data_IF_262297962633
#
_entry.id   IF_262297962633
#
_cell.length_a   1.000
_cell.length_b   1.000
_cell.length_c   1.000
_cell.angle_alpha   90.00
_cell.angle_beta   90.00
_cell.angle_gamma   90.00
#
_symmetry.space_group_name_H-M   'P 1'
#
loop_
_entity.id
_entity.type
_entity.pdbx_description
1 polymer ?
#
# COMPACT_ATOMS: atom_id res chain seq x y z
N UNK A 1 0.45 -18.21 -23.77
CA UNK A 1 0.20 -17.75 -22.61
C UNK A 1 0.83 -18.50 -21.93
N UNK A 2 1.55 -17.62 -21.20
CA UNK A 2 2.94 -18.22 -19.96
C UNK A 2 1.70 -19.00 -18.96
N UNK A 3 2.29 -19.78 -18.58
CA UNK A 3 1.75 -20.18 -16.97
C UNK A 3 2.29 -19.58 -15.87
N UNK A 4 1.71 -18.24 -15.65
CA UNK A 4 1.78 -17.68 -13.92
C UNK A 4 2.14 -18.43 -13.24
N UNK A 5 3.30 -18.94 -12.49
CA UNK A 5 3.34 -19.75 -11.21
C UNK A 5 2.58 -19.37 -10.39
N UNK A 6 2.64 -20.37 -9.63
CA UNK A 6 1.74 -20.58 -8.55
C UNK A 6 2.06 -19.45 -7.50
N UNK A 7 1.77 -18.34 -7.21
CA UNK A 7 2.18 -17.10 -6.80
C UNK A 7 2.02 -17.55 -4.99
N UNK A 8 0.92 -18.55 -4.95
CA UNK A 8 0.36 -18.65 -3.15
C UNK A 8 1.66 -19.53 -2.80
N UNK A 9 2.32 -20.15 -3.62
CA UNK A 9 3.27 -21.28 -3.24
C UNK A 9 5.24 -20.65 -3.85
N UNK A 10 5.58 -19.85 -4.63
CA UNK A 10 6.56 -19.40 -4.57
C UNK A 10 6.93 -18.26 -5.45
N UNK A 11 6.56 -17.15 -4.69
CA UNK A 11 6.30 -15.50 -5.22
C UNK A 11 7.65 -15.46 -5.31
N UNK A 12 8.87 -15.74 -5.25
CA UNK A 12 10.31 -15.72 -5.17
C UNK A 12 10.78 -15.81 -6.60
N UNK A 13 10.28 -16.99 -7.44
CA UNK A 13 10.23 -17.21 -8.47
C UNK A 13 10.01 -16.77 -9.63
N UNK A 14 9.08 -15.96 -9.26
CA UNK A 14 8.10 -15.00 -10.62
C UNK A 14 8.69 -13.51 -11.51
N UNK A 15 9.53 -14.45 -12.16
CA UNK A 15 10.27 -13.10 -12.51
C UNK A 15 9.87 -11.82 -12.74
N UNK A 16 8.52 -11.98 -13.77
CA UNK A 16 7.91 -11.33 -14.33
C UNK A 16 6.82 -10.39 -13.30
N UNK A 17 6.66 -10.71 -12.07
CA UNK A 17 5.78 -10.56 -11.17
C UNK A 17 6.92 -9.37 -10.65
N UNK A 18 8.31 -10.10 -10.29
CA UNK A 18 9.28 -9.08 -9.37
C UNK A 18 9.74 -7.78 -10.60
N UNK A 19 9.85 -8.10 -11.88
CA UNK A 19 9.91 -7.12 -12.71
C UNK A 19 9.03 -5.45 -12.99
N UNK A 20 7.26 -6.12 -12.39
CA UNK A 20 6.54 -5.50 -12.93
C UNK A 20 6.49 -4.65 -11.58
N UNK A 21 6.99 -5.41 -10.47
CA UNK A 21 6.53 -4.38 -9.44
C UNK A 21 7.87 -3.63 -8.79
N UNK A 22 9.16 -4.05 -8.88
CA UNK A 22 10.16 -3.96 -8.45
C UNK A 22 10.72 -2.62 -9.58
N UNK A 23 10.66 -2.62 -11.36
CA UNK A 23 11.32 -1.51 -11.85
C UNK A 23 10.42 -0.21 -12.52
N UNK A 24 11.39 0.42 -11.87
CA UNK A 24 10.82 2.24 -11.25
C UNK A 24 10.12 2.76 -13.02
N UNK A 25 10.83 1.98 -13.82
CA UNK A 25 10.28 2.48 -15.49
C UNK A 25 8.78 2.36 -15.91
N UNK A 26 8.71 0.56 -15.74
CA UNK A 26 7.20 -0.17 -15.60
C UNK A 26 6.74 0.16 -14.64
N UNK A 27 6.73 1.10 -13.41
CA UNK A 27 5.94 1.45 -12.47
C UNK A 27 5.40 2.95 -13.00
N UNK A 28 6.31 3.84 -13.71
CA UNK A 28 5.98 4.99 -14.35
C UNK A 28 5.30 5.14 -15.41
N UNK A 29 5.18 3.66 -16.03
CA UNK A 29 4.87 3.52 -17.55
C UNK A 29 3.23 2.96 -17.25
N UNK A 30 2.83 2.74 -15.99
CA UNK A 30 2.09 1.78 -15.60
C UNK A 30 0.69 3.25 -15.11
N UNK A 31 1.82 4.41 -14.43
CA UNK A 31 1.20 5.57 -13.67
C UNK A 31 0.44 6.41 -15.29
N UNK A 32 1.19 6.68 -16.40
CA UNK A 32 1.00 6.81 -17.17
C UNK A 32 -0.66 6.65 -18.31
N UNK A 33 -0.18 4.98 -18.19
CA UNK A 33 -1.34 4.03 -18.90
C UNK A 33 -2.81 4.66 -18.09
N UNK A 34 -2.70 4.81 -16.39
CA UNK A 34 -3.30 5.23 -15.59
C UNK A 34 -4.08 6.18 -15.62
N UNK A 35 -3.10 7.64 -15.86
CA UNK A 35 -4.24 8.86 -16.27
C UNK A 35 -4.63 8.74 -17.79
N UNK A 36 -4.24 8.12 -18.61
CA UNK A 36 -4.28 7.91 -19.90
C UNK A 36 -6.19 7.19 -19.50
N UNK A 37 -5.94 6.54 -18.92
CA UNK A 37 -7.91 5.69 -18.43
C UNK A 37 -8.84 6.48 -18.26
N UNK A 38 -8.47 7.35 -16.91
CA UNK A 38 -9.02 8.13 -16.45
C UNK A 38 -9.40 9.25 -17.07
N UNK A 39 -8.30 9.76 -17.99
CA UNK A 39 -8.71 10.98 -18.84
C UNK A 39 -9.88 10.53 -19.43
N UNK A 40 -9.69 9.36 -20.46
CA UNK A 40 -10.99 8.46 -21.27
C UNK A 40 -11.53 8.66 -20.86
N UNK A 41 -11.82 7.82 -19.50
CA UNK A 41 -13.72 7.83 -19.05
C UNK A 41 -13.92 9.03 -18.24
N UNK A 42 -13.41 10.28 -17.94
CA UNK A 42 -13.95 11.65 -17.95
C UNK A 42 -14.50 12.15 -19.48
N UNK A 43 -13.85 11.58 -20.63
CA UNK A 43 -14.22 12.21 -22.06
C UNK A 43 -15.47 11.63 -22.06
N UNK A 44 -16.40 10.51 -21.49
CA UNK A 44 -17.04 9.56 -22.03
C UNK A 44 -18.13 9.48 -20.59
N UNK A 45 -17.88 10.74 -19.73
CA UNK A 45 -19.04 10.90 -18.37
C UNK A 45 -18.44 9.73 -17.36
N UNK A 46 -18.12 9.10 -17.13
CA UNK A 46 -17.75 8.05 -16.75
C UNK A 46 -16.77 8.25 -15.50
N UNK A 47 -17.28 8.30 -14.03
CA UNK A 47 -16.42 8.77 -12.50
C UNK A 47 -15.66 7.33 -12.79
N UNK A 48 -14.05 7.94 -12.10
CA UNK A 48 -13.43 6.30 -11.48
C UNK A 48 -13.05 6.85 -9.95
N UNK A 49 -13.53 5.76 -9.29
CA UNK A 49 -13.30 5.46 -7.79
C UNK A 49 -12.18 4.22 -7.97
N UNK A 50 -11.41 4.86 -7.04
CA UNK A 50 -10.51 3.52 -6.64
C UNK A 50 -10.49 2.63 -5.18
N UNK A 51 -9.88 1.63 -5.60
CA UNK A 51 -10.32 0.78 -4.15
C UNK A 51 -8.57 1.09 -3.20
N UNK A 52 -8.76 1.89 -1.72
CA UNK A 52 -7.86 1.94 -0.98
C UNK A 52 -8.25 0.78 0.30
N UNK A 53 -7.18 -0.19 -0.12
CA UNK A 53 -7.28 -1.08 1.04
C UNK A 53 -6.30 -0.96 1.81
N UNK A 54 -5.95 -0.11 2.75
CA UNK A 54 -5.38 0.50 3.82
C UNK A 54 -4.94 -0.15 5.04
N UNK A 55 -5.92 -0.82 5.48
CA UNK A 55 -5.35 -1.56 6.84
C UNK A 55 -4.62 -2.63 6.95
N UNK A 56 -4.16 -3.17 5.55
CA UNK A 56 -3.18 -4.12 5.61
C UNK A 56 -2.28 -3.85 4.29
N UNK A 57 -1.53 -4.56 3.62
CA UNK A 57 -0.90 -4.93 2.84
C UNK A 57 -0.61 -6.30 3.02
N UNK A 58 0.07 -6.46 1.24
CA UNK A 58 0.16 -7.86 1.15
C UNK A 58 2.08 -8.17 1.48
N UNK A 59 2.15 -9.42 1.96
CA UNK A 59 3.85 -10.12 3.15
C UNK A 59 4.53 -9.22 1.64
N UNK A 60 4.69 -9.62 0.36
CA UNK A 60 5.26 -8.90 -0.83
C UNK A 60 5.65 -7.11 -0.96
N UNK A 61 4.47 -6.56 -0.01
CA UNK A 61 4.85 -5.30 -0.30
C UNK A 61 6.73 -4.86 -0.12
N UNK A 62 7.06 -4.00 -0.26
CA UNK A 62 8.44 -3.57 -0.28
C UNK A 62 8.70 -2.84 1.53
N UNK A 63 7.52 -2.64 1.78
CA UNK A 63 7.72 -2.21 3.28
C UNK A 63 7.81 -2.97 4.34
N UNK A 64 7.19 -4.58 3.81
CA UNK A 64 7.76 -6.09 4.66
C UNK A 64 8.97 -6.45 3.90
N UNK A 65 8.94 -7.16 2.58
CA UNK A 65 9.44 -8.04 1.68
C UNK A 65 10.12 -9.12 2.06
N UNK A 66 8.88 -10.16 3.30
CA UNK A 66 9.10 -11.37 2.94
C UNK A 66 9.36 -11.90 2.34
N UNK A 67 9.26 -11.97 0.82
CA UNK A 67 9.50 -12.80 -0.46
C UNK A 67 10.98 -12.64 -0.74
N UNK A 68 11.74 -11.20 -0.39
CA UNK A 68 12.68 -10.74 -0.54
C UNK A 68 12.39 -10.27 -2.10
N UNK A 69 11.74 -9.75 -2.85
CA UNK A 69 11.49 -9.33 -3.98
C UNK A 69 12.30 -8.20 -4.58
N UNK A 70 12.68 -6.84 -3.38
CA UNK A 70 13.13 -6.14 -3.57
C UNK A 70 14.74 -5.84 -2.70
N UNK A 71 15.25 -7.48 -2.69
CA UNK A 71 16.36 -7.37 -1.79
C UNK A 71 17.93 -7.36 -2.83
N UNK A 72 18.65 -6.59 -2.23
CA UNK A 72 19.66 -6.31 -3.40
C UNK A 72 19.29 -5.19 -4.38
N UNK A 73 18.41 -4.76 -4.64
CA UNK A 73 18.05 -4.11 -5.13
C UNK A 73 18.48 -1.98 -4.88
N UNK A 74 19.64 -1.23 -5.29
CA UNK A 74 19.85 -0.34 -5.00
C UNK A 74 18.53 0.48 -4.65
N UNK A 75 17.51 0.72 -5.60
CA UNK A 75 16.27 1.71 -5.90
C UNK A 75 15.35 1.39 -4.26
N UNK A 76 15.65 0.29 -3.62
CA UNK A 76 14.96 0.25 -2.40
C UNK A 76 15.19 0.19 -1.17
N UNK A 77 14.76 0.45 -0.09
CA UNK A 77 15.29 0.51 0.83
C UNK A 77 14.69 -1.26 1.75
N UNK A 78 15.73 -1.70 2.52
CA UNK A 78 15.15 -3.10 3.56
C UNK A 78 13.60 -3.05 3.95
N UNK A 79 13.43 -4.28 3.79
CA UNK A 79 12.04 -4.53 4.28
C UNK A 79 12.16 -4.51 5.55
N UNK A 80 11.02 -4.58 6.33
CA UNK A 80 10.78 -4.45 7.75
C UNK A 80 11.21 -5.67 8.33
N UNK A 81 10.64 -6.96 7.31
CA UNK A 81 10.86 -8.43 7.70
C UNK A 81 12.29 -8.61 7.70
N UNK A 82 13.40 -7.93 7.08
CA UNK A 82 15.13 -8.89 7.09
C UNK A 82 15.61 -7.87 7.86
N UNK A 83 15.09 -7.14 8.56
CA UNK A 83 15.88 -5.71 9.20
C UNK A 83 15.38 -4.95 10.37
N UNK A 84 15.89 -4.97 12.11
CA UNK A 84 15.19 -4.38 12.53
C UNK A 84 15.55 -2.79 12.55
N UNK A 85 16.50 -2.21 11.80
CA UNK A 85 16.85 -0.91 11.25
C UNK A 85 16.14 -0.79 10.02
N UNK A 86 15.08 -1.36 9.55
CA UNK A 86 14.28 -0.95 7.95
C UNK A 86 13.87 0.75 8.58
N UNK A 87 13.95 1.41 7.80
CA UNK A 87 12.93 2.77 7.63
C UNK A 87 11.46 2.38 7.85
N UNK A 88 11.10 1.21 7.61
CA UNK A 88 9.65 0.47 7.54
C UNK A 88 9.86 -0.29 8.92
N UNK A 89 10.27 -0.17 9.94
CA UNK A 89 10.16 -1.05 11.02
C UNK A 89 8.76 -0.79 11.68
N UNK A 90 8.52 0.44 11.78
CA UNK A 90 7.27 1.37 12.74
C UNK A 90 6.06 0.76 11.89
N UNK A 91 6.08 0.32 11.15
CA UNK A 91 4.62 0.10 9.81
C UNK A 91 4.22 -0.65 10.26
N UNK A 92 4.96 -1.96 11.02
CA UNK A 92 4.22 -2.88 11.45
C UNK A 92 4.69 -3.48 12.99
N UNK A 93 3.49 -4.24 13.58
CA UNK A 93 3.64 -4.48 14.87
C UNK A 93 4.70 -6.02 14.90
N UNK A 94 5.85 -6.06 15.46
CA UNK A 94 6.56 -7.29 15.75
C UNK A 94 6.22 -8.01 17.52
N UNK A 95 6.44 -8.74 17.78
CA UNK A 95 6.26 -9.44 19.32
C UNK A 95 7.31 -10.21 19.50
N UNK A 96 8.42 -10.09 18.91
CA UNK A 96 9.12 -10.65 19.42
C UNK A 96 10.81 -9.60 18.42
N UNK A 97 11.90 -9.56 18.83
CA UNK A 97 13.18 -9.29 18.50
C UNK A 97 13.65 -9.97 17.83
N UNK A 98 13.42 -10.70 16.48
CA UNK A 98 14.51 -12.05 16.01
C UNK A 98 14.58 -11.67 14.90
N UNK A 99 15.23 -10.88 14.43
CA UNK A 99 16.15 -10.48 13.12
C UNK A 99 17.23 -11.21 12.35
N UNK A 100 17.36 -11.46 11.47
CA UNK A 100 16.91 -11.24 10.41
C UNK A 100 15.86 -11.97 10.16
N UNK A 101 14.63 -11.87 9.18
CA UNK A 101 13.53 -12.62 8.84
C UNK A 101 12.82 -13.00 10.21
N UNK A 102 11.85 -11.85 10.61
CA UNK A 102 11.10 -11.72 11.69
C UNK A 102 9.87 -12.11 11.28
N UNK A 103 8.92 -13.30 11.15
CA UNK A 103 8.17 -13.45 11.65
C UNK A 103 7.04 -13.22 12.26
N UNK A 104 7.52 -12.18 13.27
CA UNK A 104 6.44 -12.06 14.24
C UNK A 104 5.70 -10.69 14.28
N UNK A 105 4.93 -10.20 13.01
CA UNK A 105 4.55 -9.50 12.92
C UNK A 105 3.13 -9.81 12.89
N UNK A 106 2.04 -8.33 13.21
CA UNK A 106 0.68 -8.86 13.06
C UNK A 106 0.17 -9.06 11.93
N UNK A 107 -0.54 -10.30 11.67
CA UNK A 107 -1.59 -10.26 10.43
C UNK A 107 -3.14 -9.78 10.98
N UNK A 108 -3.42 -9.25 9.79
CA UNK A 108 -5.03 -9.04 9.76
C UNK A 108 -5.66 -10.17 9.88
N UNK A 109 -6.30 -11.02 11.16
CA UNK A 109 -6.90 -11.52 11.37
C UNK A 109 -6.20 -13.26 11.29
N UNK A 110 -4.85 -12.81 11.79
CA UNK A 110 -3.76 -14.09 11.96
C UNK A 110 -3.31 -14.42 10.82
N UNK A 111 -3.81 -13.47 9.79
CA UNK A 111 -3.38 -13.77 8.18
C UNK A 111 -1.99 -13.57 7.70
N UNK A 112 -0.74 -14.35 7.81
CA UNK A 112 0.63 -14.26 7.46
C UNK A 112 0.72 -12.89 6.51
N UNK A 113 -0.09 -13.17 5.07
CA UNK A 113 0.21 -12.79 3.98
C UNK A 113 -0.72 -11.32 4.01
N UNK A 114 -1.19 -11.05 4.83
CA UNK A 114 -1.72 -9.92 5.17
C UNK A 114 -1.43 -8.91 6.63
N UNK A 115 -0.41 -8.36 6.27
CA UNK A 115 0.55 -7.76 7.63
C UNK A 115 -0.14 -6.55 7.79
N UNK A 116 -0.69 -6.38 9.17
CA UNK A 116 -1.59 -5.43 9.55
C UNK A 116 -0.88 -3.73 9.71
N UNK A 117 -1.00 -2.88 9.42
CA UNK A 117 -0.51 -1.86 9.18
C UNK A 117 -0.73 -1.23 10.75
N UNK A 118 0.48 -0.81 11.39
CA UNK A 118 0.69 -0.37 12.62
C UNK A 118 0.50 1.61 12.68
N UNK A 119 -0.52 1.66 12.34
CA UNK A 119 -1.03 3.36 12.21
C UNK A 119 -0.52 4.16 13.42
N UNK A 120 -1.16 3.59 14.68
CA UNK A 120 -0.88 4.15 16.07
C UNK A 120 0.40 3.96 16.38
N UNK A 121 1.09 2.84 15.67
CA UNK A 121 2.77 2.99 16.14
C UNK A 121 3.72 3.99 15.38
N UNK A 122 3.16 4.60 14.26
CA UNK A 122 3.58 5.16 12.93
C UNK A 122 3.29 6.74 12.67
N UNK A 123 3.19 7.62 12.87
CA UNK A 123 2.62 9.03 12.41
C UNK A 123 3.62 9.31 10.93
N UNK A 124 5.07 8.70 10.61
CA UNK A 124 5.37 8.34 9.08
C UNK A 124 4.35 7.84 8.57
N UNK A 125 4.38 7.13 8.94
CA UNK A 125 3.19 5.90 8.02
C UNK A 125 1.69 6.84 7.76
N UNK A 126 1.20 7.31 8.64
CA UNK A 126 -0.08 7.90 9.38
C UNK A 126 -0.01 8.94 7.86
N UNK A 127 1.31 9.35 8.07
CA UNK A 127 1.31 10.98 6.56
C UNK A 127 1.40 10.27 5.60
N UNK A 128 2.21 9.27 5.10
CA UNK A 128 2.95 8.70 3.97
C UNK A 128 1.29 7.90 3.18
N UNK A 129 0.11 7.55 4.15
CA UNK A 129 -1.36 7.29 3.74
C UNK A 129 -1.87 8.61 3.10
N UNK A 130 -1.84 9.71 4.18
CA UNK A 130 -2.65 10.78 3.93
C UNK A 130 -2.20 11.37 2.60
N UNK A 131 -1.18 11.59 2.26
CA UNK A 131 -0.27 12.51 1.22
C UNK A 131 -0.93 11.02 -0.55
N UNK A 132 -0.94 9.99 -0.14
CA UNK A 132 -1.30 9.11 -0.83
C UNK A 132 -2.81 9.46 -0.90
N UNK A 133 -3.83 9.55 -0.18
CA UNK A 133 -4.95 9.64 -0.37
C UNK A 133 -5.40 11.17 -0.88
N UNK A 134 -4.75 12.37 -0.71
CA UNK A 134 -4.53 13.97 -1.93
C UNK A 134 -3.96 13.57 -2.89
N UNK A 135 -3.12 12.17 -3.07
CA UNK A 135 -1.99 12.01 -4.56
C UNK A 135 -2.72 11.67 -6.21
N UNK A 136 -4.20 10.67 -5.35
CA UNK A 136 -4.72 10.23 -6.73
C UNK A 136 -5.78 11.21 -7.12
N UNK A 137 -6.27 11.72 -5.70
CA UNK A 137 -7.26 13.08 -6.15
C UNK A 137 -6.92 13.92 -7.04
N UNK A 138 -5.91 14.18 -6.75
CA UNK A 138 -5.46 15.47 -7.57
C UNK A 138 -4.39 15.27 -8.76
N UNK A 139 -4.33 16.54 -9.60
CA UNK A 139 -3.51 16.40 -10.83
C UNK A 139 -2.03 16.17 -11.01
N UNK A 140 -1.71 14.66 -11.56
CA UNK A 140 -2.24 14.30 -13.03
C UNK A 140 -3.51 13.34 -12.99
N UNK A 141 -3.28 12.41 -11.73
CA UNK A 141 -4.18 11.49 -11.61
C UNK A 141 -5.83 11.45 -11.28
N UNK A 142 -6.19 12.25 -11.06
CA UNK A 142 -7.72 13.11 -10.51
C UNK A 142 -8.97 11.93 -11.17
N UNK A 143 -8.81 10.72 -10.07
CA UNK A 143 -9.42 10.01 -10.06
C UNK A 143 -10.75 10.86 -9.00
N UNK A 144 -12.28 10.50 -9.14
CA UNK A 144 -13.37 10.69 -8.75
C UNK A 144 -13.52 10.37 -6.89
N UNK A 145 -12.51 9.50 -6.35
CA UNK A 145 -12.85 9.54 -5.35
C UNK A 145 -12.32 8.06 -4.60
N UNK A 146 -12.76 7.37 -3.41
CA UNK A 146 -11.88 6.55 -2.69
C UNK A 146 -13.37 5.53 -2.29
N UNK A 147 -13.10 4.16 -2.49
CA UNK A 147 -14.05 2.89 -2.18
C UNK A 147 -12.62 2.75 -0.81
N UNK A 148 -12.98 2.54 0.28
CA UNK A 148 -12.04 2.10 1.58
C UNK A 148 -12.57 0.57 2.24
N UNK A 149 -11.85 -0.44 1.70
CA UNK A 149 -11.60 -1.54 2.13
C UNK A 149 -11.81 -1.59 3.27
N UNK A 150 -12.65 -2.43 4.35
CA UNK A 150 -12.42 -2.53 5.82
C UNK A 150 -11.76 -1.59 6.73
N UNK A 151 -12.69 -0.83 6.38
CA UNK A 151 -12.29 0.38 7.00
C UNK A 151 -12.61 0.51 8.43
N UNK A 152 -13.50 0.08 8.70
CA UNK A 152 -13.60 -0.55 10.62
C UNK A 152 -12.65 -1.19 10.98
N UNK A 153 -11.60 -1.52 10.57
CA UNK A 153 -10.71 -2.42 11.02
C UNK A 153 -9.12 -1.96 11.12
N UNK A 154 -9.10 -0.52 10.67
CA UNK A 154 -7.61 0.19 10.36
C UNK A 154 -7.34 0.75 11.79
N UNK A 155 -6.42 0.76 12.17
CA UNK A 155 -5.70 0.85 13.55
C UNK A 155 -6.04 -0.03 14.56
N UNK A 156 -5.77 0.17 15.99
CA UNK A 156 -6.11 -0.72 16.93
C UNK A 156 -6.95 -0.45 17.58
N UNK A 157 -7.30 0.85 17.74
CA UNK A 157 -8.70 1.35 18.77
C UNK A 157 -9.61 2.21 17.40
N UNK A 158 -11.11 2.18 18.48
CA UNK A 158 -11.94 2.77 17.29
C UNK A 158 -11.89 4.22 17.67
N UNK A 159 -11.15 4.99 18.88
CA UNK A 159 -11.10 6.12 18.69
C UNK A 159 -9.88 6.70 17.74
N UNK A 160 -8.85 6.49 17.26
CA UNK A 160 -7.32 5.82 16.29
C UNK A 160 -8.55 6.33 14.92
N UNK A 161 -8.90 4.77 14.77
CA UNK A 161 -9.93 4.68 13.55
C UNK A 161 -10.56 6.27 12.91
N UNK A 162 -11.65 6.67 13.88
CA UNK A 162 -12.32 7.89 13.78
C UNK A 162 -11.68 9.48 13.26
N UNK A 163 -10.31 9.39 14.34
CA UNK A 163 -9.61 10.65 14.18
C UNK A 163 -8.96 10.06 12.99
N UNK A 164 -8.03 8.78 12.33
CA UNK A 164 -7.55 8.44 11.08
C UNK A 164 -8.53 8.79 9.67
N UNK A 165 -10.02 7.76 9.82
CA UNK A 165 -10.63 8.67 8.46
C UNK A 165 -11.18 9.93 8.40
N UNK A 166 -11.44 10.60 9.43
CA UNK A 166 -11.74 12.69 9.32
C UNK A 166 -10.34 13.02 8.76
N UNK A 167 -9.11 12.96 9.38
CA UNK A 167 -7.93 13.53 8.45
C UNK A 167 -8.15 13.25 7.17
N UNK A 168 -8.23 11.84 6.94
CA UNK A 168 -8.45 11.23 5.66
C UNK A 168 -9.23 12.34 4.16
N UNK A 169 -10.49 11.83 5.19
CA UNK A 169 -11.33 12.72 4.66
C UNK A 169 -11.74 14.48 4.10
N UNK A 170 -10.17 14.99 5.16
CA UNK A 170 -10.22 16.70 5.29
C UNK A 170 -9.37 16.52 4.34
N UNK A 171 -8.12 15.91 4.07
CA UNK A 171 -7.30 15.73 3.06
C UNK A 171 -7.46 15.39 2.04
N UNK A 172 -8.48 14.31 1.57
CA UNK A 172 -9.00 15.00 0.41
C UNK A 172 -10.06 15.30 -0.34
N UNK A 173 -11.12 16.05 1.00
CA UNK A 173 -11.78 16.93 0.07
C UNK A 173 -11.05 18.45 0.01
N UNK A 174 -9.91 18.54 0.74
CA UNK A 174 -9.12 19.68 0.74
C UNK A 174 -8.37 19.40 -0.81
N UNK A 175 -7.98 18.55 -1.14
CA UNK A 175 -7.41 18.33 -2.56
C UNK A 175 -8.27 18.19 -3.60
N UNK A 176 -9.33 17.83 -3.79
CA UNK A 176 -10.69 17.29 -4.41
C UNK A 176 -12.18 17.72 -3.66
N UNK A 177 -12.50 18.65 -3.42
CA UNK A 177 -14.17 18.80 -2.92
C UNK A 177 -14.93 18.10 -3.26
N UNK A 178 -15.24 17.77 -4.55
CA UNK A 178 -15.99 17.17 -5.19
C UNK A 178 -15.84 15.24 -4.95
N UNK A 179 -14.75 15.08 -5.00
CA UNK A 179 -14.49 13.35 -4.57
C UNK A 179 -15.18 12.56 -3.62
N UNK A 180 -15.38 12.01 -3.58
CA UNK A 180 -16.49 10.90 -3.19
C UNK A 180 -15.24 9.87 -2.59
N UNK A 181 -15.97 9.30 -1.41
CA UNK A 181 -15.21 9.15 -0.34
C UNK A 181 -16.97 7.83 0.95
#
# INVERSE_FOLDING_TARGET
GETVPDYATDNKKASKYKTRTTNLGNLEASNQLFIELVEKAHEHGIKIIIDGVLNHCGSFNKWLDREELYKGNSDYETGAYQSKESPYNSYFKFSTDSWPDNYSYEGWWGFDTLPKLNYEGSEKLCNYILHIAEKWVSPPFNVDGWRLDVAADLGHSPEFNHKFWKRFRDRVKQANPNAII
#
